data_IF_933388094018
#
_entry.id   IF_933388094018
#
_cell.length_a   1.000
_cell.length_b   1.000
_cell.length_c   1.000
_cell.angle_alpha   90.00
_cell.angle_beta   90.00
_cell.angle_gamma   90.00
#
_symmetry.space_group_name_H-M   'P 1'
#
loop_
_entity.id
_entity.type
_entity.pdbx_description
1 polymer ?
#
# COMPACT_ATOMS: atom_id res chain seq x y z
N UNK A 1 19.96 1.55 -9.45
CA UNK A 1 20.52 2.21 -8.51
C UNK A 1 18.80 2.22 -7.56
N UNK A 2 19.29 1.06 -6.90
CA UNK A 2 17.73 -0.11 -5.68
C UNK A 2 17.78 0.73 -4.77
N UNK A 3 17.95 1.51 -4.19
CA UNK A 3 17.49 1.93 -2.22
C UNK A 3 17.19 2.87 -2.61
N UNK A 4 15.51 2.94 -3.09
CA UNK A 4 14.30 3.68 -2.10
C UNK A 4 13.97 2.80 -0.95
N UNK A 5 13.35 3.38 -0.38
CA UNK A 5 13.32 2.95 1.06
C UNK A 5 11.60 1.06 0.38
N UNK A 6 12.69 0.30 -0.24
CA UNK A 6 12.33 -0.81 -0.51
C UNK A 6 11.58 -0.72 1.09
N UNK A 7 10.19 -1.29 1.44
CA UNK A 7 9.40 -1.62 2.16
C UNK A 7 10.15 -3.34 2.17
N UNK A 8 11.39 -3.35 2.95
CA UNK A 8 11.61 -4.77 3.20
C UNK A 8 10.36 -6.01 2.99
N UNK A 9 9.47 -5.70 2.69
CA UNK A 9 8.35 -6.77 2.09
C UNK A 9 8.21 -7.65 1.31
N UNK A 10 9.91 -7.46 0.43
CA UNK A 10 10.66 -8.96 -0.02
C UNK A 10 11.03 -10.16 1.19
N UNK A 11 9.90 -10.49 1.83
CA UNK A 11 9.93 -11.47 2.72
C UNK A 11 10.75 -12.55 1.72
N UNK A 12 11.66 -12.36 1.52
CA UNK A 12 12.43 -14.35 0.85
C UNK A 12 12.33 -15.16 2.10
N UNK A 13 11.26 -15.76 1.77
CA UNK A 13 10.70 -16.90 1.68
C UNK A 13 11.63 -17.87 2.03
N UNK A 14 12.42 -18.17 3.25
CA UNK A 14 13.71 -19.08 3.53
C UNK A 14 13.36 -20.15 2.69
N UNK A 15 14.00 -20.96 1.17
CA UNK A 15 13.67 -21.96 0.28
C UNK A 15 11.86 -22.22 0.24
N UNK A 16 11.71 -20.79 -1.20
CA UNK A 16 10.66 -21.44 -1.98
C UNK A 16 10.21 -22.69 -2.52
N UNK A 17 11.29 -23.87 -2.37
CA UNK A 17 10.73 -25.07 -2.86
C UNK A 17 10.90 -25.78 -1.30
N UNK A 18 11.24 -25.73 -0.69
CA UNK A 18 10.86 -26.84 0.81
C UNK A 18 10.00 -25.93 1.13
N UNK A 19 9.32 -25.17 1.39
CA UNK A 19 8.20 -24.30 1.79
C UNK A 19 7.08 -24.89 0.88
N UNK A 20 7.52 -24.86 -0.55
CA UNK A 20 5.81 -25.52 -1.27
C UNK A 20 6.09 -26.84 -1.10
N UNK A 21 6.70 -27.69 -1.15
CA UNK A 21 6.50 -29.00 -0.60
C UNK A 21 6.42 -29.42 0.37
N UNK A 22 6.05 -28.17 1.93
CA UNK A 22 5.75 -28.91 2.80
C UNK A 22 3.99 -28.62 3.07
N UNK A 23 3.59 -27.02 2.21
CA UNK A 23 2.08 -26.93 1.83
C UNK A 23 1.36 -28.20 0.67
N UNK A 24 2.07 -28.39 0.10
CA UNK A 24 1.49 -29.54 -0.56
C UNK A 24 0.95 -30.92 0.06
N UNK A 25 1.39 -30.76 1.34
CA UNK A 25 0.97 -32.07 2.24
C UNK A 25 -0.15 -31.35 3.24
N UNK A 26 -0.64 -30.72 3.19
CA UNK A 26 -1.72 -29.82 3.52
C UNK A 26 -3.16 -30.72 3.10
N UNK A 27 -4.26 -31.19 3.99
CA UNK A 27 -5.08 -32.35 3.30
C UNK A 27 -5.94 -32.06 2.21
N UNK A 28 -5.77 -32.47 0.76
CA UNK A 28 -6.73 -32.02 -0.16
C UNK A 28 -8.11 -32.42 0.25
N UNK A 29 -8.86 -32.53 1.49
CA UNK A 29 -10.51 -32.45 2.71
C UNK A 29 -10.52 -31.32 2.55
N UNK A 30 -9.73 -30.20 3.06
CA UNK A 30 -10.77 -28.72 3.19
C UNK A 30 -11.68 -28.23 1.96
N UNK A 31 -12.51 -28.80 2.87
CA UNK A 31 -13.82 -28.99 1.85
C UNK A 31 -14.17 -27.76 0.78
N UNK A 32 -14.86 -28.72 -0.38
CA UNK A 32 -15.61 -27.92 -1.21
C UNK A 32 -15.67 -26.46 -1.10
N UNK A 33 -14.81 -25.65 -1.83
CA UNK A 33 -14.83 -24.11 -2.26
C UNK A 33 -16.30 -23.75 -2.09
N UNK A 34 -16.44 -23.52 -1.24
CA UNK A 34 -17.90 -22.75 -0.53
C UNK A 34 -18.16 -21.54 -1.63
N UNK A 35 -19.49 -21.98 -2.92
CA UNK A 35 -19.76 -20.99 -3.94
C UNK A 35 -19.51 -19.42 -3.22
N UNK A 36 -18.58 -18.80 -3.25
CA UNK A 36 -19.05 -17.34 -2.79
C UNK A 36 -19.98 -16.99 -3.19
N UNK A 37 -21.12 -16.44 -2.60
CA UNK A 37 -22.24 -15.88 -2.83
C UNK A 37 -22.04 -15.18 -3.63
N UNK A 38 -22.93 -14.92 -4.52
CA UNK A 38 -22.95 -13.72 -5.50
C UNK A 38 -23.77 -12.16 -5.17
N UNK A 39 -21.38 -11.41 -5.17
CA UNK A 39 -21.85 -10.54 -4.58
C UNK A 39 -22.49 -9.50 -5.49
N UNK A 40 -23.44 -8.78 -4.71
CA UNK A 40 -24.63 -8.16 -5.37
C UNK A 40 -24.11 -7.25 -6.14
N UNK A 41 -24.88 -6.10 -7.05
CA UNK A 41 -24.85 -5.40 -8.36
C UNK A 41 -23.92 -4.37 -7.82
N UNK A 42 -23.46 -4.01 -6.84
CA UNK A 42 -22.93 -2.83 -6.68
C UNK A 42 -21.14 -3.01 -6.80
N UNK A 43 -21.01 -4.05 -7.10
CA UNK A 43 -19.57 -4.61 -7.45
C UNK A 43 -18.84 -5.02 -8.61
N UNK A 44 -20.06 -4.57 -9.81
CA UNK A 44 -20.29 -4.92 -11.19
C UNK A 44 -18.98 -3.90 -11.76
N UNK A 45 -18.66 -2.95 -11.29
CA UNK A 45 -18.09 -1.88 -11.74
C UNK A 45 -16.77 -1.93 -11.51
N UNK A 46 -16.39 -2.93 -10.03
CA UNK A 46 -14.82 -3.21 -9.41
C UNK A 46 -14.66 -4.23 -10.50
N UNK A 47 -15.88 -5.59 -11.01
CA UNK A 47 -15.12 -6.35 -11.70
C UNK A 47 -14.57 -6.04 -13.01
N UNK A 48 -15.19 -5.15 -13.78
CA UNK A 48 -15.16 -4.51 -14.87
C UNK A 48 -13.38 -3.80 -15.29
N UNK A 49 -13.05 -2.88 -13.81
CA UNK A 49 -12.04 -2.70 -13.41
C UNK A 49 -10.82 -3.26 -13.27
N UNK A 50 -11.05 -4.59 -12.13
CA UNK A 50 -10.54 -5.72 -12.07
C UNK A 50 -10.07 -6.73 -13.26
N UNK A 51 -11.05 -6.63 -14.21
CA UNK A 51 -10.61 -7.36 -15.70
C UNK A 51 -9.41 -6.46 -16.24
N UNK A 52 -9.83 -5.64 -16.60
CA UNK A 52 -9.35 -4.38 -17.00
C UNK A 52 -7.97 -4.32 -16.50
N UNK A 53 -7.54 -4.61 -15.37
CA UNK A 53 -6.13 -4.29 -14.68
C UNK A 53 -5.12 -5.61 -14.64
N UNK A 54 -6.00 -7.11 -15.11
CA UNK A 54 -5.33 -8.21 -15.31
C UNK A 54 -5.31 -8.46 -16.69
N UNK A 55 -5.86 -7.95 -16.94
CA UNK A 55 -5.69 -7.45 -18.86
C UNK A 55 -4.60 -6.92 -19.46
N UNK A 56 -3.85 -5.70 -18.59
CA UNK A 56 -2.82 -5.01 -18.75
C UNK A 56 -1.54 -5.64 -18.23
N UNK A 57 -1.75 -6.22 -16.66
CA UNK A 57 -0.52 -7.05 -16.57
C UNK A 57 -0.51 -8.03 -17.25
N UNK A 58 -1.30 -8.86 -17.94
CA UNK A 58 -1.28 -10.06 -18.87
C UNK A 58 -0.38 -9.35 -20.04
N UNK A 59 -0.64 -8.26 -20.81
CA UNK A 59 0.04 -7.73 -22.08
C UNK A 59 1.11 -7.09 -21.78
N UNK A 60 1.52 -6.44 -20.47
CA UNK A 60 2.56 -6.07 -20.02
C UNK A 60 3.51 -7.03 -20.29
N UNK A 61 3.57 -8.57 -19.34
CA UNK A 61 4.30 -9.21 -19.21
C UNK A 61 4.60 -9.90 -20.97
N UNK A 62 3.56 -10.42 -21.89
CA UNK A 62 3.91 -10.53 -22.90
C UNK A 62 4.85 -9.65 -24.04
N UNK A 63 4.42 -8.10 -23.71
CA UNK A 63 4.86 -6.84 -24.59
C UNK A 63 6.37 -7.41 -24.35
N UNK A 64 6.80 -7.85 -23.03
CA UNK A 64 8.65 -7.88 -22.72
C UNK A 64 8.79 -9.13 -23.07
N UNK A 65 8.32 -10.55 -23.54
CA UNK A 65 8.90 -11.24 -24.08
C UNK A 65 8.65 -12.29 -22.57
N UNK A 66 7.92 -11.84 -22.02
CA UNK A 66 8.22 -12.68 -20.50
C UNK A 66 6.93 -13.26 -20.54
N UNK A 67 6.79 -15.11 -19.79
CA UNK A 67 5.91 -15.99 -19.13
C UNK A 67 5.08 -14.83 -18.43
N UNK A 68 3.41 -14.85 -18.28
CA UNK A 68 2.32 -14.43 -16.98
C UNK A 68 3.19 -14.99 -15.82
N UNK A 69 4.41 -14.50 -14.91
CA UNK A 69 4.46 -15.47 -13.68
C UNK A 69 4.07 -14.96 -12.57
N UNK A 70 2.82 -14.97 -12.15
CA UNK A 70 1.79 -15.24 -11.15
C UNK A 70 2.77 -15.15 -10.09
N UNK A 71 3.38 -15.70 -9.45
CA UNK A 71 4.27 -16.43 -8.45
C UNK A 71 5.25 -15.55 -8.10
N UNK A 72 5.86 -14.28 -8.53
CA UNK A 72 6.72 -13.12 -8.53
C UNK A 72 6.08 -11.58 -8.84
N UNK A 73 4.70 -11.86 -9.55
CA UNK A 73 4.21 -10.58 -9.30
C UNK A 73 3.35 -10.09 -8.06
N UNK A 74 3.87 -9.47 -7.52
CA UNK A 74 3.83 -9.28 -5.99
C UNK A 74 2.61 -7.90 -6.23
N UNK A 75 2.05 -7.66 -7.46
CA UNK A 75 0.90 -6.73 -7.10
C UNK A 75 -0.58 -7.41 -7.96
N UNK A 76 0.10 -8.83 -8.57
CA UNK A 76 -1.06 -9.66 -8.82
C UNK A 76 -1.47 -10.69 -7.69
N UNK A 77 -0.25 -11.04 -7.04
CA UNK A 77 -0.17 -12.38 -5.41
C UNK A 77 -1.51 -11.46 -4.61
N UNK A 78 -1.37 -10.42 -4.17
CA UNK A 78 -1.84 -9.36 -3.41
C UNK A 78 -3.07 -8.71 -3.59
N UNK A 79 -3.77 -9.10 -4.96
CA UNK A 79 -4.99 -8.81 -5.03
C UNK A 79 -5.69 -10.20 -5.90
N UNK A 80 -4.95 -11.68 -5.21
CA UNK A 80 -5.63 -12.78 -5.85
C UNK A 80 -6.78 -12.50 -5.19
N UNK A 81 -6.96 -12.99 -3.96
CA UNK A 81 -8.25 -13.11 -3.27
C UNK A 81 -9.69 -12.31 -3.90
N UNK A 82 -9.33 -10.85 -3.85
CA UNK A 82 -10.04 -10.42 -4.53
C UNK A 82 -10.74 -10.25 -6.24
N UNK A 83 -9.87 -11.25 -6.96
CA UNK A 83 -9.97 -11.39 -8.24
C UNK A 83 -10.52 -12.63 -8.26
N UNK A 84 -10.41 -13.62 -7.40
CA UNK A 84 -11.28 -14.85 -7.50
C UNK A 84 -12.31 -14.52 -6.73
N UNK A 85 -12.53 -13.34 -5.74
CA UNK A 85 -14.10 -13.12 -5.39
C UNK A 85 -14.82 -12.57 -6.05
N UNK A 86 -14.26 -12.10 -7.12
CA UNK A 86 -15.50 -11.19 -7.82
C UNK A 86 -15.15 -11.61 -9.85
N UNK A 87 -14.15 -12.35 -9.71
CA UNK A 87 -14.50 -13.05 -11.54
C UNK A 87 -14.12 -14.17 -11.33
N UNK A 88 -15.34 -14.78 -11.92
CA UNK A 88 -15.61 -16.21 -12.34
C UNK A 88 -14.64 -17.14 -12.86
N UNK A 89 -14.52 -18.55 -12.19
CA UNK A 89 -13.84 -19.67 -13.14
C UNK A 89 -13.57 -19.69 -14.02
N UNK A 90 -14.89 -20.08 -14.83
CA UNK A 90 -14.96 -19.55 -16.14
C UNK A 90 -14.47 -18.15 -16.80
N UNK A 91 -14.19 -17.15 -16.75
CA UNK A 91 -14.09 -15.80 -16.94
C UNK A 91 -12.60 -15.59 -16.57
N UNK A 92 -12.15 -16.54 -15.48
CA UNK A 92 -10.91 -16.46 -15.67
C UNK A 92 -10.28 -17.22 -16.83
N UNK A 93 -10.75 -18.66 -17.24
CA UNK A 93 -9.94 -19.03 -18.05
C UNK A 93 -10.19 -18.84 -19.48
N UNK A 94 -11.16 -17.76 -19.69
CA UNK A 94 -11.54 -16.95 -21.01
C UNK A 94 -10.68 -15.89 -21.10
N UNK A 95 -10.20 -15.30 -20.20
CA UNK A 95 -8.80 -14.22 -19.69
C UNK A 95 -7.79 -14.66 -19.79
N UNK A 96 -7.36 -15.76 -19.08
CA UNK A 96 -5.66 -16.40 -18.98
C UNK A 96 -5.48 -17.83 -19.14
N UNK A 97 -6.13 -18.64 -19.71
CA UNK A 97 -6.18 -19.94 -19.95
C UNK A 97 -6.50 -20.79 -18.64
N UNK A 98 -6.59 -21.78 -18.68
CA UNK A 98 -6.56 -23.11 -17.65
C UNK A 98 -5.62 -23.43 -16.84
N UNK A 99 -4.51 -23.21 -17.64
CA UNK A 99 -3.27 -23.45 -16.64
C UNK A 99 -3.40 -22.34 -15.84
N UNK A 100 -2.77 -20.80 -16.18
CA UNK A 100 -2.51 -19.94 -15.16
C UNK A 100 -4.02 -19.47 -14.39
N UNK A 101 -5.00 -20.16 -14.68
CA UNK A 101 -6.43 -20.12 -13.71
C UNK A 101 -6.24 -20.43 -12.65
N UNK A 102 -5.51 -22.30 -13.20
CA UNK A 102 -5.79 -23.36 -12.13
C UNK A 102 -4.72 -22.60 -10.83
N UNK A 103 -3.61 -22.07 -11.88
CA UNK A 103 -2.41 -21.63 -10.75
C UNK A 103 -2.96 -20.41 -9.46
N UNK A 104 -3.39 -19.51 -10.47
CA UNK A 104 -4.20 -18.29 -9.86
C UNK A 104 -5.07 -18.75 -8.82
N UNK A 105 -6.04 -19.67 -8.86
CA UNK A 105 -6.61 -20.25 -8.02
C UNK A 105 -6.12 -21.28 -6.60
N UNK A 106 -4.93 -21.92 -7.35
CA UNK A 106 -3.92 -22.79 -5.94
C UNK A 106 -3.66 -21.45 -5.08
N UNK A 107 -2.73 -19.95 -5.54
CA UNK A 107 -2.07 -19.16 -4.82
C UNK A 107 -3.04 -18.47 -4.10
N UNK A 108 -4.39 -18.32 -4.29
CA UNK A 108 -5.44 -17.47 -3.55
C UNK A 108 -6.13 -18.63 -2.13
N UNK A 109 -5.67 -19.74 -2.37
CA UNK A 109 -5.85 -20.52 -1.06
C UNK A 109 -4.58 -20.67 -0.10
N UNK A 110 -3.55 -20.45 -0.42
CA UNK A 110 -2.36 -20.21 0.08
C UNK A 110 -2.32 -19.06 0.44
N UNK A 111 -2.46 -17.68 -0.25
CA UNK A 111 -2.90 -16.73 0.91
C UNK A 111 -4.00 -16.51 1.48
N UNK A 112 -4.72 -17.04 1.55
CA UNK A 112 -5.96 -17.16 2.47
C UNK A 112 -5.56 -18.30 3.39
N UNK A 113 -4.77 -19.24 3.81
CA UNK A 113 -4.36 -19.79 4.44
C UNK A 113 -2.91 -19.46 5.57
N UNK A 114 -2.06 -19.03 4.93
CA UNK A 114 -1.20 -17.36 5.23
C UNK A 114 -1.66 -16.83 6.09
N UNK A 115 -2.99 -16.04 5.38
CA UNK A 115 -3.40 -14.89 6.47
C UNK A 115 -4.28 -15.54 8.13
N UNK A 116 -4.81 -16.87 7.75
CA UNK A 116 -5.01 -17.43 8.93
C UNK A 116 -4.31 -17.37 9.79
N UNK A 117 -2.91 -17.58 9.15
CA UNK A 117 -1.74 -18.00 10.47
C UNK A 117 -1.29 -16.53 11.20
N UNK A 118 -1.29 -15.10 10.24
CA UNK A 118 -1.54 -14.15 11.01
C UNK A 118 -2.61 -13.88 11.54
N UNK A 119 -4.26 -14.59 11.51
CA UNK A 119 -4.70 -14.02 12.46
C UNK A 119 -4.92 -14.87 13.46
N UNK A 120 -4.35 -15.70 13.87
CA UNK A 120 -4.09 -16.35 14.95
C UNK A 120 -3.02 -15.66 15.50
N UNK A 121 -1.84 -15.18 15.22
CA UNK A 121 -0.90 -14.46 15.82
C UNK A 121 -1.23 -13.10 16.39
N UNK A 122 -2.58 -12.63 15.87
CA UNK A 122 -2.79 -11.09 15.88
C UNK A 122 -3.68 -11.03 17.21
N UNK A 123 -4.45 -12.48 16.76
CA UNK A 123 -5.63 -12.63 18.42
C UNK A 123 -4.57 -12.90 19.59
N UNK A 124 -3.41 -13.58 19.88
CA UNK A 124 -2.38 -13.59 20.50
C UNK A 124 -1.74 -12.71 21.24
N UNK A 125 -1.18 -11.89 20.29
CA UNK A 125 -0.88 -11.09 20.99
C UNK A 125 -1.78 -9.62 20.96
N UNK A 126 -2.71 -9.33 20.40
CA UNK A 126 -4.24 -8.60 21.10
C UNK A 126 -4.60 -9.12 22.22
N UNK A 127 -4.34 -10.30 22.77
CA UNK A 127 -4.74 -10.97 23.97
C UNK A 127 -3.91 -10.50 24.80
N UNK A 128 -2.57 -10.96 24.89
CA UNK A 128 -1.42 -10.53 25.85
C UNK A 128 -1.24 -9.01 25.75
N UNK A 129 -1.43 -8.55 24.69
CA UNK A 129 -1.41 -6.58 25.29
C UNK A 129 -2.35 -6.58 26.02
N UNK A 130 -4.07 -6.79 26.05
CA UNK A 130 -4.79 -6.58 26.80
C UNK A 130 -4.93 -6.86 28.21
N UNK A 131 -4.15 -8.53 28.39
CA UNK A 131 -4.03 -8.59 29.50
C UNK A 131 -3.01 -7.78 30.64
N UNK A 132 -1.54 -7.45 30.14
CA UNK A 132 -0.96 -6.31 30.27
C UNK A 132 -1.33 -5.37 30.28
N UNK A 133 -2.85 -4.49 29.93
CA UNK A 133 -3.34 -3.39 30.42
C UNK A 133 -2.26 -2.34 29.01
N UNK A 134 -1.49 -2.99 27.87
CA UNK A 134 -0.99 -2.00 26.79
C UNK A 134 -1.88 -1.35 25.73
N UNK A 135 -2.28 -0.53 25.31
CA UNK A 135 -3.43 -0.09 24.51
C UNK A 135 -2.89 0.06 23.04
N UNK A 136 -3.66 -0.43 22.02
CA UNK A 136 -3.16 -0.22 20.88
C UNK A 136 -4.39 0.11 19.59
N UNK A 137 -3.25 0.62 18.39
CA UNK A 137 -4.13 0.88 17.82
C UNK A 137 -4.24 0.33 16.72
N UNK A 138 -5.25 -0.45 15.79
CA UNK A 138 -4.80 -1.36 14.60
C UNK A 138 -5.00 0.09 13.65
N UNK A 139 -3.92 -0.40 12.19
CA UNK A 139 -4.39 0.25 11.26
C UNK A 139 -3.60 -0.67 9.84
N UNK A 140 -3.98 0.20 9.11
CA UNK A 140 -3.49 -0.68 7.43
C UNK A 140 -4.46 -1.99 7.49
N UNK A 141 -3.61 -3.07 6.60
CA UNK A 141 -4.21 -4.49 6.50
C UNK A 141 -5.09 -4.94 7.54
N UNK A 142 -4.45 -5.67 8.82
CA UNK A 142 -5.24 -5.79 9.94
C UNK A 142 -6.53 -4.82 10.57
N UNK A 143 -6.40 -3.46 10.90
CA UNK A 143 -7.67 -2.57 10.60
C UNK A 143 -8.74 -3.19 9.70
N UNK A 144 -8.32 -2.52 8.49
CA UNK A 144 -9.40 -2.35 7.01
C UNK A 144 -9.91 -3.96 7.29
N UNK A 145 -9.15 -4.97 7.00
CA UNK A 145 -9.79 -6.66 7.37
C UNK A 145 -11.09 -6.71 7.80
N UNK A 146 -10.92 -6.05 9.10
CA UNK A 146 -11.70 -6.06 9.99
C UNK A 146 -13.07 -5.10 10.11
N UNK A 147 -12.50 -4.23 9.84
CA UNK A 147 -13.30 -3.22 9.83
C UNK A 147 -14.40 -2.59 8.42
N UNK A 148 -13.78 -2.43 7.06
CA UNK A 148 -14.35 -2.04 6.34
C UNK A 148 -14.32 -3.29 5.22
N UNK A 149 -13.86 -4.55 5.04
CA UNK A 149 -13.56 -5.42 4.18
C UNK A 149 -14.86 -6.19 4.32
N UNK A 150 -15.44 -6.73 3.37
CA UNK A 150 -17.04 -7.88 3.51
C UNK A 150 -16.81 -9.06 4.39
N UNK A 151 -15.00 -9.42 3.94
CA UNK A 151 -14.60 -10.78 4.85
C UNK A 151 -13.42 -10.64 4.41
N UNK A 152 -12.68 -11.03 5.79
CA UNK A 152 -11.18 -10.78 6.25
C UNK A 152 -10.36 -11.20 5.37
N UNK A 153 -10.63 -12.34 4.77
CA UNK A 153 -10.06 -12.94 3.51
C UNK A 153 -9.52 -12.07 2.24
N UNK A 154 -10.42 -11.12 1.91
CA UNK A 154 -10.40 -10.74 1.01
C UNK A 154 -9.40 -9.38 1.35
N UNK A 155 -8.79 -9.09 2.49
CA UNK A 155 -7.59 -8.01 2.95
C UNK A 155 -6.57 -8.89 3.45
N UNK A 156 -6.16 -9.85 2.62
CA UNK A 156 -4.60 -10.34 3.49
C UNK A 156 -3.53 -8.93 3.10
N UNK A 157 -2.83 -9.49 4.58
CA UNK A 157 -1.49 -8.62 5.18
C UNK A 157 -0.57 -9.72 5.58
N UNK A 158 0.72 -8.93 5.06
CA UNK A 158 1.50 -9.78 5.36
C UNK A 158 2.83 -9.08 6.83
N UNK A 159 2.24 -8.11 7.26
CA UNK A 159 2.82 -7.59 8.74
C UNK A 159 1.49 -7.17 9.51
N UNK A 160 1.50 -7.39 10.69
CA UNK A 160 0.60 -6.61 11.55
C UNK A 160 1.13 -5.44 12.28
N UNK A 161 0.42 -4.43 11.87
CA UNK A 161 0.48 -3.02 11.60
C UNK A 161 0.30 -2.29 13.15
N UNK A 162 0.73 -1.98 14.42
CA UNK A 162 0.31 -1.69 15.76
C UNK A 162 0.88 -0.10 16.01
N UNK A 163 -0.12 0.76 16.17
CA UNK A 163 0.07 1.81 16.74
C UNK A 163 0.59 2.00 18.63
N UNK A 164 1.28 2.15 19.40
CA UNK A 164 1.34 1.89 20.67
C UNK A 164 1.62 3.08 21.26
N UNK A 165 1.70 3.76 22.29
CA UNK A 165 2.07 4.95 23.02
C UNK A 165 3.46 4.76 23.50
N UNK A 166 4.22 5.63 23.36
CA UNK A 166 5.67 5.99 23.65
C UNK A 166 6.15 5.10 24.91
N UNK A 167 5.48 5.25 25.82
CA UNK A 167 5.44 4.98 27.21
C UNK A 167 5.46 3.48 27.41
N UNK A 168 4.87 3.04 26.71
CA UNK A 168 4.07 1.51 26.74
C UNK A 168 5.32 0.31 25.92
N UNK A 169 6.17 1.03 24.80
CA UNK A 169 7.02 0.45 24.03
C UNK A 169 7.77 0.13 24.92
N UNK A 170 8.79 -0.30 25.71
CA UNK A 170 9.10 -1.01 26.40
C UNK A 170 8.94 -2.25 27.00
N UNK A 171 7.71 -2.09 27.46
CA UNK A 171 7.08 -3.24 27.90
C UNK A 171 6.89 -4.03 26.79
N UNK A 172 5.77 -3.56 25.87
CA UNK A 172 5.07 -4.27 24.64
C UNK A 172 6.51 -5.28 24.16
N UNK A 173 7.72 -4.54 23.60
CA UNK A 173 8.79 -5.51 23.49
C UNK A 173 9.08 -6.74 24.00
N UNK A 174 8.95 -5.89 25.64
CA UNK A 174 9.87 -7.64 26.67
C UNK A 174 8.38 -8.47 26.71
N UNK A 175 7.38 -7.81 26.15
CA UNK A 175 6.27 -8.79 26.45
C UNK A 175 6.32 -9.78 25.03
N UNK A 176 6.57 -9.42 24.02
CA UNK A 176 6.86 -10.06 22.61
C UNK A 176 8.15 -10.75 22.40
N UNK A 177 8.86 -10.49 23.40
CA UNK A 177 9.99 -11.36 23.00
C UNK A 177 9.56 -12.56 24.16
N UNK A 178 9.44 -12.60 25.70
CA UNK A 178 8.93 -13.76 26.48
C UNK A 178 7.70 -14.42 25.46
N UNK A 179 6.70 -13.81 24.67
CA UNK A 179 6.20 -14.92 23.70
C UNK A 179 7.14 -15.56 22.73
N UNK A 180 8.29 -15.82 22.95
CA UNK A 180 8.85 -15.82 21.73
C UNK A 180 9.83 -14.92 20.21
N UNK A 181 9.15 -13.87 20.48
CA UNK A 181 9.27 -13.08 18.91
C UNK A 181 10.85 -12.48 19.53
N UNK A 182 11.24 -12.56 18.25
CA UNK A 182 12.80 -11.85 17.94
C UNK A 182 13.06 -10.36 17.28
N UNK A 183 13.78 -9.67 17.60
CA UNK A 183 13.87 -8.67 16.65
C UNK A 183 14.95 -9.09 15.37
N UNK A 184 14.34 -8.88 14.05
CA UNK A 184 15.42 -8.87 12.76
C UNK A 184 16.72 -7.79 13.22
N UNK A 185 17.81 -8.76 12.90
CA UNK A 185 19.08 -7.99 13.24
C UNK A 185 19.56 -6.56 12.42
N UNK A 186 19.26 -6.54 11.11
CA UNK A 186 19.14 -5.12 10.42
C UNK A 186 18.53 -4.03 11.17
N UNK A 187 17.58 -4.73 12.03
CA UNK A 187 17.01 -3.26 12.66
C UNK A 187 17.30 -2.89 14.17
N UNK A 188 18.08 -3.99 14.70
CA UNK A 188 18.37 -4.24 15.83
C UNK A 188 19.66 -2.80 16.00
N UNK A 189 20.33 -2.34 14.72
CA UNK A 189 21.41 -1.30 14.67
C UNK A 189 20.40 -0.15 15.02
N UNK A 190 19.22 0.01 14.53
CA UNK A 190 18.46 1.34 14.80
C UNK A 190 17.23 1.49 16.02
N UNK A 191 17.55 0.20 16.87
CA UNK A 191 16.77 0.02 17.90
C UNK A 191 17.08 1.61 19.12
N UNK A 192 18.46 1.61 18.78
CA UNK A 192 19.02 2.56 20.11
C UNK A 192 18.89 4.12 19.31
N UNK A 193 18.58 4.24 18.25
CA UNK A 193 18.24 5.43 17.63
C UNK A 193 16.55 6.17 17.42
N UNK A 194 16.17 4.66 17.92
CA UNK A 194 14.16 4.91 17.94
C UNK A 194 13.47 6.45 18.44
N UNK A 195 14.39 6.92 19.54
CA UNK A 195 14.02 8.53 19.71
C UNK A 195 13.74 9.23 18.68
N UNK A 196 14.38 9.07 17.59
CA UNK A 196 14.65 10.23 16.61
C UNK A 196 13.78 10.32 15.65
N UNK A 197 13.33 8.40 15.18
CA UNK A 197 12.72 8.40 14.19
C UNK A 197 10.98 8.09 13.99
N UNK A 198 10.44 7.99 15.62
CA UNK A 198 8.81 6.93 15.21
C UNK A 198 8.86 6.02 14.56
N UNK A 199 10.01 5.11 14.90
CA UNK A 199 9.86 4.25 13.73
C UNK A 199 10.34 2.71 14.97
N UNK A 200 10.38 1.72 15.32
CA UNK A 200 9.39 0.49 14.72
C UNK A 200 10.09 -0.58 14.95
N UNK A 201 9.84 -1.44 15.33
CA UNK A 201 10.37 -2.98 15.86
C UNK A 201 9.59 -3.83 14.82
N UNK A 202 10.67 -4.65 13.75
CA UNK A 202 9.98 -5.42 13.34
C UNK A 202 10.36 -7.17 14.16
N UNK A 203 9.48 -7.51 15.11
CA UNK A 203 9.65 -9.23 15.25
C UNK A 203 9.44 -10.30 14.68
N UNK A 204 9.90 -11.41 13.97
CA UNK A 204 9.37 -12.20 13.73
C UNK A 204 9.27 -13.71 15.12
N UNK A 205 8.94 -14.44 15.11
CA UNK A 205 8.68 -15.72 15.84
C UNK A 205 9.98 -17.02 15.02
N UNK A 206 10.85 -16.93 15.62
CA UNK A 206 12.18 -17.72 15.31
C UNK A 206 11.71 -19.32 14.60
N UNK A 207 10.83 -19.55 15.50
CA UNK A 207 9.81 -20.80 16.12
C UNK A 207 8.54 -21.35 14.88
N UNK A 208 7.82 -20.43 14.25
CA UNK A 208 6.87 -20.74 13.76
C UNK A 208 7.34 -20.88 12.07
N UNK A 209 6.99 -21.69 11.32
CA UNK A 209 7.22 -22.54 10.46
C UNK A 209 6.55 -21.26 9.03
N UNK A 210 5.88 -20.26 9.48
CA UNK A 210 5.64 -18.59 9.05
C UNK A 210 6.43 -17.64 10.04
N UNK A 211 7.06 -16.55 9.49
CA UNK A 211 7.55 -15.58 9.88
C UNK A 211 6.14 -14.49 10.04
N UNK A 212 5.92 -14.01 11.41
CA UNK A 212 4.80 -13.11 11.08
C UNK A 212 5.38 -11.80 11.36
N UNK A 213 5.77 -10.75 10.76
CA UNK A 213 6.27 -9.93 11.65
C UNK A 213 5.27 -8.72 12.10
N UNK A 214 5.32 -8.48 13.23
CA UNK A 214 4.92 -7.61 14.15
C UNK A 214 6.01 -6.10 14.14
N UNK A 215 5.03 -5.01 13.14
CA UNK A 215 5.37 -3.78 13.53
C UNK A 215 4.84 -2.58 14.35
N UNK A 216 5.62 -2.59 15.92
CA UNK A 216 5.14 -1.22 16.55
C UNK A 216 6.11 -0.27 16.37
N UNK A 217 4.47 0.50 16.00
CA UNK A 217 4.79 2.43 15.52
C UNK A 217 4.22 2.80 16.89
N UNK A 218 4.99 4.09 17.55
CA UNK A 218 4.95 5.22 18.23
C UNK A 218 4.65 6.29 17.87
N UNK A 219 4.21 6.54 16.09
CA UNK A 219 4.10 7.47 15.18
C UNK A 219 4.12 6.76 14.05
N UNK A 220 2.61 7.12 13.10
CA UNK A 220 2.10 6.68 11.93
C UNK A 220 3.27 6.85 10.69
N UNK A 221 3.96 7.50 11.04
CA UNK A 221 5.07 7.53 9.66
C UNK A 221 6.53 8.36 10.65
N UNK A 222 7.66 8.15 9.72
CA UNK A 222 8.76 9.26 10.30
C UNK A 222 8.37 10.49 9.83
N UNK A 223 8.74 11.44 10.87
CA UNK A 223 8.74 12.52 11.18
C UNK A 223 9.45 13.08 10.59
N UNK A 224 10.68 12.98 9.42
CA UNK A 224 11.03 13.34 8.46
C UNK A 224 10.47 13.98 6.97
N UNK A 225 9.24 13.08 7.23
CA UNK A 225 8.41 13.60 5.23
C UNK A 225 7.57 14.89 5.56
N UNK A 226 7.33 15.72 6.76
CA UNK A 226 6.75 17.09 6.24
C UNK A 226 4.84 16.60 6.01
N UNK A 227 4.45 15.66 7.01
CA UNK A 227 2.73 15.33 6.94
C UNK A 227 2.94 15.84 8.39
N UNK A 228 1.89 16.59 8.99
CA UNK A 228 1.86 16.79 10.32
C UNK A 228 0.34 16.07 11.26
N UNK A 229 0.54 14.42 11.33
CA UNK A 229 -0.31 13.89 11.70
C UNK A 229 0.07 13.88 13.19
N UNK A 230 -1.07 14.81 13.70
CA UNK A 230 -0.69 14.98 15.38
C UNK A 230 -1.08 13.30 16.47
N UNK A 231 0.05 12.78 16.55
CA UNK A 231 -0.38 11.25 17.42
C UNK A 231 -1.48 11.35 18.29
N UNK A 232 -1.24 12.24 19.05
CA UNK A 232 -2.02 12.66 20.42
C UNK A 232 -3.76 12.44 19.81
N UNK A 233 -4.12 13.41 18.67
CA UNK A 233 -5.04 13.76 18.31
C UNK A 233 -5.65 12.24 17.41
N UNK A 234 -4.73 10.97 17.08
CA UNK A 234 -5.16 9.82 16.72
C UNK A 234 -5.56 9.03 18.20
N UNK A 235 -4.90 9.42 18.99
CA UNK A 235 -5.60 8.80 20.44
C UNK A 235 -6.67 8.73 20.80
N UNK A 236 -6.83 10.42 20.67
CA UNK A 236 -8.41 10.58 21.36
C UNK A 236 -9.17 10.49 20.48
N UNK A 237 -9.36 10.09 19.35
CA UNK A 237 -10.26 10.12 18.48
C UNK A 237 -10.57 8.37 18.18
N UNK A 238 -9.38 7.63 18.17
CA UNK A 238 -9.42 6.54 17.98
C UNK A 238 -11.09 5.46 18.75
N UNK A 239 -11.40 4.25 17.89
CA UNK A 239 -12.55 3.75 18.30
C UNK A 239 -12.63 2.41 18.44
N UNK A 240 -13.61 1.72 19.51
CA UNK A 240 -13.46 0.35 19.74
C UNK A 240 -13.57 -0.49 18.27
N UNK A 241 -13.16 -1.30 18.91
CA UNK A 241 -13.53 -2.41 17.76
C UNK A 241 -13.52 -3.73 17.98
N UNK A 242 -13.72 -4.78 17.88
CA UNK A 242 -13.40 -6.41 18.12
C UNK A 242 -12.96 -6.70 17.16
N UNK A 243 -11.37 -7.33 17.21
CA UNK A 243 -10.87 -8.50 16.00
C UNK A 243 -10.66 -9.34 16.87
N UNK A 244 -11.42 -10.94 16.11
CA UNK A 244 -11.00 -11.89 17.04
C UNK A 244 -11.39 -12.54 18.10
N UNK A 245 -12.55 -11.48 18.70
CA UNK A 245 -12.89 -11.61 19.92
C UNK A 245 -11.68 -10.95 21.52
N UNK A 246 -11.22 -10.18 20.53
CA UNK A 246 -10.35 -9.38 21.64
C UNK A 246 -10.41 -7.83 21.14
N UNK A 247 -10.54 -7.11 22.22
CA UNK A 247 -11.07 -5.52 22.53
C UNK A 247 -9.89 -5.11 22.06
N UNK A 248 -9.73 -3.74 20.99
CA UNK A 248 -8.71 -2.76 20.25
C UNK A 248 -9.04 -1.47 20.41
N UNK A 249 -8.44 -0.92 19.38
CA UNK A 249 -8.53 0.47 18.96
C UNK A 249 -8.70 0.51 17.56
N UNK A 250 -8.76 1.48 16.00
CA UNK A 250 -8.73 1.64 14.90
C UNK A 250 -8.60 3.02 15.00
N UNK A 251 -7.70 3.82 13.74
CA UNK A 251 -8.21 5.11 13.82
C UNK A 251 -9.25 5.57 13.32
N UNK A 252 -9.69 6.47 13.52
CA UNK A 252 -10.39 7.33 13.32
C UNK A 252 -10.80 7.69 11.53
N UNK A 253 -12.17 7.44 10.96
CA UNK A 253 -12.56 6.77 9.56
C UNK A 253 -11.85 7.69 8.74
N UNK A 254 -11.87 9.20 9.12
CA UNK A 254 -11.06 10.53 8.46
C UNK A 254 -9.85 10.16 8.18
N UNK A 255 -8.81 10.09 9.78
CA UNK A 255 -7.89 9.71 9.89
C UNK A 255 -7.22 8.42 9.11
N UNK A 256 -7.66 7.92 9.14
CA UNK A 256 -7.44 6.39 8.56
C UNK A 256 -7.34 6.57 7.16
N UNK A 257 -8.34 7.29 6.19
CA UNK A 257 -8.59 7.71 4.95
C UNK A 257 -7.47 8.10 4.35
N UNK A 258 -7.06 9.59 5.45
CA UNK A 258 -6.48 10.15 5.11
C UNK A 258 -4.51 9.78 5.18
N UNK A 259 -4.39 8.79 5.89
CA UNK A 259 -3.05 8.10 6.51
C UNK A 259 -2.70 7.18 5.24
N UNK A 260 -3.89 6.61 4.87
CA UNK A 260 -3.86 5.85 3.75
C UNK A 260 -3.77 6.22 2.20
N UNK A 261 -3.74 7.64 1.97
CA UNK A 261 -3.59 8.26 1.14
C UNK A 261 -2.37 8.44 0.55
N UNK A 262 -1.33 9.07 2.41
CA UNK A 262 -0.74 9.64 2.88
C UNK A 262 0.41 8.55 2.38
N UNK A 263 0.07 6.91 3.12
CA UNK A 263 1.08 5.77 2.54
C UNK A 263 1.07 5.15 1.23
N UNK A 264 -0.18 5.35 0.59
CA UNK A 264 -0.34 4.83 -0.82
C UNK A 264 0.87 5.78 -1.72
N UNK A 265 0.87 6.91 -1.16
CA UNK A 265 2.06 8.06 -1.83
C UNK A 265 2.95 7.85 -1.13
N UNK A 266 3.46 7.78 -0.48
CA UNK A 266 4.33 7.46 0.26
C UNK A 266 5.24 6.63 -0.37
N UNK A 267 4.51 5.24 -0.76
CA UNK A 267 5.59 4.10 -1.16
C UNK A 267 5.17 4.96 -2.72
N UNK A 268 5.06 6.02 -3.63
CA UNK A 268 4.81 6.10 -5.15
C UNK A 268 4.07 5.34 -5.79
N UNK A 269 2.60 5.31 -4.99
CA UNK A 269 1.62 4.54 -5.56
C UNK A 269 1.89 2.86 -6.44
N UNK A 270 2.85 2.15 -5.65
CA UNK A 270 2.90 1.19 -6.27
C UNK A 270 2.28 -0.43 -6.53
N UNK A 271 1.36 0.03 -5.51
CA UNK A 271 0.20 -0.96 -4.76
C UNK A 271 -1.23 -0.69 -5.22
N UNK A 272 -1.51 -1.59 -6.61
CA UNK A 272 -3.16 -1.16 -6.49
C UNK A 272 -3.99 -2.06 -5.41
N UNK A 273 -3.46 -2.51 -4.81
CA UNK A 273 -4.65 -2.96 -3.17
C UNK A 273 -4.04 -1.74 -2.22
N UNK A 274 -3.40 -0.86 -2.46
CA UNK A 274 -4.03 0.29 -1.19
C UNK A 274 -4.70 1.17 -2.14
N UNK A 275 -4.84 1.05 -3.40
CA UNK A 275 -5.79 2.06 -4.22
C UNK A 275 -7.02 1.66 -4.12
N UNK A 276 -7.33 0.39 -3.83
CA UNK A 276 -8.52 -0.41 -3.57
C UNK A 276 -9.19 -0.61 -2.22
N UNK A 277 -8.24 -0.31 -1.24
CA UNK A 277 -8.10 -0.11 -0.11
C UNK A 277 -8.87 1.16 0.22
N UNK A 278 -8.52 2.32 -0.06
CA UNK A 278 -9.97 3.58 -0.40
C UNK A 278 -11.29 3.18 -1.27
N UNK A 279 -10.68 2.64 -2.10
CA UNK A 279 -12.47 2.23 -2.40
C UNK A 279 -13.43 1.72 -1.67
N UNK A 280 -13.03 1.00 -1.03
CA UNK A 280 -13.55 0.15 0.22
C UNK A 280 -13.77 0.46 1.19
N UNK A 281 -12.91 1.55 1.84
CA UNK A 281 -12.92 2.26 2.91
C UNK A 281 -14.38 3.38 2.19
N UNK A 282 -14.08 4.27 1.35
CA UNK A 282 -14.89 5.39 1.01
C UNK A 282 -16.14 4.47 0.96
N UNK A 283 -16.56 3.26 0.19
CA UNK A 283 -17.44 2.82 0.57
C UNK A 283 -18.18 2.13 1.55
N UNK A 284 -17.87 1.80 2.33
CA UNK A 284 -18.40 1.64 3.78
C UNK A 284 -18.27 2.99 4.31
N UNK A 285 -17.72 4.26 4.62
CA UNK A 285 -18.25 4.87 5.04
C UNK A 285 -19.28 5.73 4.55
N UNK A 286 -20.00 5.35 3.03
CA UNK A 286 -21.03 6.64 2.23
C UNK A 286 -22.23 5.13 2.55
N UNK A 287 -22.36 4.27 3.30
CA UNK A 287 -23.55 3.75 3.24
C UNK A 287 -24.46 3.59 4.39
N UNK A 288 -25.07 4.58 4.75
CA UNK A 288 -26.06 4.75 5.82
C UNK A 288 -27.06 3.73 6.06
N UNK A 289 -27.63 3.35 4.58
CA UNK A 289 -28.72 2.16 4.54
C UNK A 289 -29.21 0.78 5.19
N UNK A 290 -27.93 0.35 5.14
CA UNK A 290 -27.88 -1.23 5.00
C UNK A 290 -27.00 -1.74 6.47
N UNK A 291 -27.79 -1.37 7.73
CA UNK A 291 -26.95 -1.85 9.07
C UNK A 291 -27.10 -3.60 9.64
N UNK A 292 -27.55 -4.36 8.46
CA UNK A 292 -27.25 -5.43 8.30
C UNK A 292 -25.96 -6.55 8.84
N UNK A 293 -24.83 -5.97 9.38
CA UNK A 293 -23.97 -6.93 9.35
C UNK A 293 -23.14 -6.31 10.37
N UNK A 294 -23.61 -5.43 11.40
CA UNK A 294 -22.65 -5.13 12.62
C UNK A 294 -21.17 -4.89 12.66
N UNK A 295 -21.03 -3.65 11.67
CA UNK A 295 -20.14 -3.53 11.21
C UNK A 295 -19.38 -2.15 12.05
N UNK A 296 -18.57 -1.86 12.73
CA UNK A 296 -17.58 -0.66 13.65
C UNK A 296 -17.68 0.62 13.68
N UNK A 297 -18.18 0.94 11.95
CA UNK A 297 -18.04 2.03 11.46
C UNK A 297 -19.37 2.74 11.20
N UNK A 298 -20.41 3.40 12.34
CA UNK A 298 -21.40 4.13 12.22
C UNK A 298 -21.73 5.65 12.20
N UNK A 299 -20.56 5.89 10.98
CA UNK A 299 -20.49 7.51 10.80
C UNK A 299 -20.25 7.50 8.93
N UNK A 300 -21.84 8.20 9.11
CA UNK A 300 -21.33 8.93 7.58
C UNK A 300 -20.00 10.20 7.34
N UNK A 301 -19.41 9.75 6.22
CA UNK A 301 -18.31 10.37 5.89
C UNK A 301 -18.45 11.74 5.76
N UNK A 302 -18.53 12.50 7.04
CA UNK A 302 -18.38 14.21 6.58
C UNK A 302 -17.15 14.76 5.48
N UNK A 303 -17.49 14.91 4.08
CA UNK A 303 -16.65 15.18 3.30
C UNK A 303 -16.35 16.97 3.47
N UNK A 304 -16.71 17.66 4.38
CA UNK A 304 -16.57 19.12 4.91
C UNK A 304 -15.28 18.74 5.99
N UNK A 305 -15.26 17.78 7.15
CA UNK A 305 -14.27 17.54 7.90
C UNK A 305 -12.60 16.71 7.15
N UNK A 306 -12.82 16.13 6.18
CA UNK A 306 -12.20 15.32 5.52
C UNK A 306 -11.36 16.41 4.60
N UNK A 307 -12.11 17.32 3.55
CA UNK A 307 -11.40 18.29 3.52
C UNK A 307 -10.50 19.15 4.39
N UNK A 308 -11.16 19.84 5.55
CA UNK A 308 -10.41 20.57 6.56
C UNK A 308 -9.20 19.59 6.71
N UNK A 309 -9.48 18.24 7.24
CA UNK A 309 -8.25 17.87 7.96
C UNK A 309 -7.06 17.44 7.13
N UNK A 310 -7.85 17.19 5.64
CA UNK A 310 -6.50 17.00 4.36
C UNK A 310 -5.61 17.93 4.11
N UNK A 311 -6.31 19.54 4.46
CA UNK A 311 -5.71 20.79 4.18
C UNK A 311 -4.75 20.95 5.28
N UNK A 312 -5.12 20.97 6.44
CA UNK A 312 -4.03 20.59 7.87
C UNK A 312 -3.28 19.99 8.10
N UNK A 313 -3.47 18.99 7.33
CA UNK A 313 -2.22 17.50 7.20
C UNK A 313 -1.70 17.96 6.36
N UNK A 314 -1.55 18.73 5.26
CA UNK A 314 -1.11 18.90 3.83
C UNK A 314 -0.99 18.23 2.90
N UNK A 315 -2.20 17.70 2.68
CA UNK A 315 -2.47 16.42 2.25
C UNK A 315 -3.93 16.62 0.88
N UNK A 316 -4.00 17.64 0.88
CA UNK A 316 -5.19 17.79 0.23
C UNK A 316 -4.66 17.50 -1.44
N UNK A 317 -3.65 18.15 -1.93
CA UNK A 317 -3.64 17.25 -2.89
C UNK A 317 -3.18 16.27 -3.65
N UNK A 318 -2.71 15.11 -2.35
CA UNK A 318 -2.56 13.75 -2.38
C UNK A 318 -4.21 12.87 -2.47
N UNK A 319 -5.33 14.01 -1.45
CA UNK A 319 -6.18 13.69 -1.29
C UNK A 319 -7.02 13.39 -2.76
N UNK A 320 -6.80 14.53 -3.22
CA UNK A 320 -7.56 14.87 -4.64
C UNK A 320 -7.44 13.89 -6.02
N UNK A 321 -6.05 13.68 -5.87
CA UNK A 321 -5.63 12.36 -6.90
C UNK A 321 -6.29 11.13 -6.47
N UNK A 322 -6.16 10.74 -5.22
CA UNK A 322 -6.74 9.25 -4.58
C UNK A 322 -7.99 9.17 -5.10
N UNK A 323 -8.51 10.48 -4.79
CA UNK A 323 -10.04 10.47 -4.72
C UNK A 323 -10.50 10.31 -6.33
N UNK A 324 -9.56 11.50 -7.50
CA UNK A 324 -9.81 11.23 -8.76
C UNK A 324 -10.02 9.87 -9.54
N UNK A 325 -8.46 9.22 -8.75
CA UNK A 325 -8.35 7.64 -9.30
C UNK A 325 -9.40 6.42 -8.68
N UNK A 326 -10.27 6.70 -7.32
CA UNK A 326 -11.44 6.27 -6.99
C UNK A 326 -12.34 6.25 -8.04
N UNK A 327 -12.71 7.41 -7.79
CA UNK A 327 -13.48 7.56 -9.11
C UNK A 327 -14.32 7.14 -10.14
N UNK A 328 -12.97 7.85 -10.82
CA UNK A 328 -12.90 7.31 -12.23
C UNK A 328 -12.02 5.91 -12.76
N UNK A 329 -11.66 5.09 -12.24
CA UNK A 329 -11.12 3.62 -12.52
C UNK A 329 -12.48 2.45 -11.70
N UNK A 330 -12.99 3.22 -10.04
CA UNK A 330 -14.25 2.05 -9.50
C UNK A 330 -15.33 2.67 -9.15
N UNK A 331 -15.53 3.59 -10.15
CA UNK A 331 -16.88 4.43 -10.25
C UNK A 331 -17.13 4.84 -8.38
N UNK A 332 -16.55 5.71 -8.11
CA UNK A 332 -16.80 5.67 -6.07
C UNK A 332 -17.54 7.06 -6.24
N UNK A 333 -18.60 7.12 -5.47
CA UNK A 333 -19.51 8.37 -6.21
C UNK A 333 -19.05 9.36 -5.24
N UNK A 334 -18.48 10.47 -5.46
CA UNK A 334 -17.70 11.42 -4.44
C UNK A 334 -18.28 12.95 -4.75
N UNK A 335 -19.06 13.79 -4.21
CA UNK A 335 -19.61 15.04 -4.33
C UNK A 335 -18.43 16.26 -5.42
N UNK A 336 -18.91 16.16 -6.21
CA UNK A 336 -18.16 17.39 -7.24
C UNK A 336 -17.52 18.85 -6.34
N UNK A 337 -18.05 19.00 -5.18
CA UNK A 337 -18.12 20.14 -4.35
C UNK A 337 -16.40 19.94 -3.29
N UNK A 338 -16.34 18.40 -3.16
CA UNK A 338 -14.81 18.13 -2.57
C UNK A 338 -13.69 18.53 -3.60
N UNK A 339 -13.89 17.82 -4.92
CA UNK A 339 -12.53 18.40 -6.01
C UNK A 339 -12.38 20.03 -6.25
N UNK A 340 -13.67 20.49 -5.96
CA UNK A 340 -13.50 21.92 -6.01
C UNK A 340 -12.38 22.82 -5.18
N UNK A 341 -12.85 21.68 -3.77
CA UNK A 341 -12.21 22.36 -2.28
C UNK A 341 -10.67 21.91 -2.58
N UNK A 342 -10.66 20.66 -2.80
CA UNK A 342 -9.26 20.10 -3.03
C UNK A 342 -8.80 20.63 -4.19
N UNK A 343 -9.22 21.15 -5.20
CA UNK A 343 -8.53 21.48 -6.30
C UNK A 343 -7.07 21.86 -5.98
N UNK A 344 -6.01 20.90 -6.81
CA UNK A 344 -4.43 21.57 -6.70
C UNK A 344 -4.19 22.62 -7.48
N UNK A 345 -3.01 23.59 -7.34
CA UNK A 345 -2.22 24.13 -7.71
C UNK A 345 -2.27 24.02 -9.11
N UNK A 346 -2.59 24.46 -10.79
CA UNK A 346 -2.36 24.73 -11.59
C UNK A 346 -1.22 24.08 -12.12
N UNK A 347 0.27 24.44 -11.75
CA UNK A 347 1.53 23.31 -11.70
C UNK A 347 1.91 22.09 -11.56
N UNK A 348 0.85 21.86 -10.46
CA UNK A 348 1.23 20.72 -9.89
C UNK A 348 0.12 19.54 -10.66
N UNK A 349 -1.00 20.23 -11.17
CA UNK A 349 -1.71 19.72 -12.32
C UNK A 349 -1.44 19.03 -13.24
N UNK A 350 -0.76 20.22 -13.91
CA UNK A 350 0.22 20.13 -15.15
C UNK A 350 0.99 18.79 -15.13
N UNK A 351 2.22 18.93 -14.46
CA UNK A 351 2.92 17.91 -13.93
C UNK A 351 2.27 16.59 -13.55
N UNK A 352 1.26 16.30 -12.80
CA UNK A 352 0.74 14.96 -12.37
C UNK A 352 -0.19 14.58 -13.41
N UNK A 353 -1.15 15.20 -14.20
CA UNK A 353 -1.55 15.35 -15.33
C UNK A 353 -1.64 14.67 -16.47
N UNK A 354 -0.36 15.50 -17.48
CA UNK A 354 -0.04 15.68 -18.06
C UNK A 354 1.21 15.05 -18.50
N UNK A 355 2.25 14.88 -17.22
CA UNK A 355 3.52 14.34 -17.43
C UNK A 355 3.78 12.80 -16.63
N UNK A 356 3.24 13.12 -15.37
CA UNK A 356 3.02 11.89 -14.64
C UNK A 356 2.26 10.70 -15.34
N UNK A 357 0.88 11.21 -15.03
CA UNK A 357 0.17 10.08 -14.86
C UNK A 357 -0.86 10.54 -16.30
N UNK A 358 -0.31 10.44 -17.85
CA UNK A 358 -1.50 10.93 -18.61
C UNK A 358 -2.59 9.30 -18.84
N UNK A 359 -1.66 8.27 -18.84
CA UNK A 359 -2.60 7.15 -18.58
C UNK A 359 -2.73 6.89 -16.95
N UNK A 360 -3.60 6.80 -16.29
CA UNK A 360 -3.59 6.54 -14.65
C UNK A 360 -3.26 5.16 -14.25
N UNK A 361 -4.47 4.21 -14.84
CA UNK A 361 -4.22 2.43 -14.99
C UNK A 361 -3.10 2.26 -15.29
N UNK A 362 -2.26 2.44 -16.42
CA UNK A 362 -1.43 2.44 -17.13
C UNK A 362 -0.34 2.43 -16.17
N UNK A 363 -0.18 3.86 -15.87
CA UNK A 363 0.90 4.06 -14.75
C UNK A 363 1.08 3.81 -13.84
N UNK A 364 -0.37 3.02 -13.10
CA UNK A 364 -0.13 2.80 -11.48
C UNK A 364 0.18 0.95 -11.56
N UNK A 365 0.01 0.40 -12.78
CA UNK A 365 0.10 -0.77 -13.24
C UNK A 365 1.51 -1.14 -13.84
N UNK A 366 2.07 -0.52 -14.57
CA UNK A 366 3.21 -0.96 -15.73
C UNK A 366 4.70 -0.41 -14.78
N UNK A 367 5.69 -1.65 -14.99
CA UNK A 367 6.67 -1.25 -14.56
C UNK A 367 7.45 -0.25 -14.90
N UNK A 368 7.14 -0.19 -16.23
CA UNK A 368 7.27 1.30 -16.99
C UNK A 368 7.38 2.44 -16.45
N UNK A 369 5.97 2.96 -15.53
CA UNK A 369 5.47 3.93 -14.84
C UNK A 369 6.08 4.21 -13.96
N UNK A 370 7.37 3.15 -13.21
CA UNK A 370 7.74 3.99 -11.90
C UNK A 370 8.17 5.33 -11.90
N UNK A 371 9.07 5.25 -13.08
CA UNK A 371 9.71 6.80 -13.10
C UNK A 371 8.70 7.98 -12.82
N UNK A 372 7.29 8.05 -13.66
CA UNK A 372 6.58 8.64 -13.54
C UNK A 372 5.73 9.04 -11.89
N UNK A 373 5.69 7.52 -11.67
CA UNK A 373 5.29 7.34 -10.15
C UNK A 373 5.75 8.56 -9.22
N UNK A 374 7.34 8.14 -9.40
CA UNK A 374 8.39 8.96 -8.40
C UNK A 374 7.82 10.96 -8.73
N UNK A 375 7.40 10.77 -10.31
CA UNK A 375 7.36 12.27 -10.43
C UNK A 375 5.77 12.64 -10.31
N UNK A 376 4.81 12.03 -10.10
CA UNK A 376 3.73 12.39 -9.50
C UNK A 376 3.88 12.45 -7.99
N UNK A 377 4.51 11.62 -7.46
CA UNK A 377 4.72 11.98 -5.72
C UNK A 377 5.57 13.29 -5.56
N UNK A 378 6.46 13.51 -5.98
CA UNK A 378 7.01 14.60 -5.42
C UNK A 378 6.10 16.01 -6.13
N UNK A 379 5.33 15.65 -7.19
CA UNK A 379 4.65 16.80 -7.33
C UNK A 379 3.29 16.92 -6.74
N UNK A 380 2.87 16.20 -5.91
CA UNK A 380 1.63 15.91 -5.03
C UNK A 380 1.61 17.01 -3.62
N UNK A 381 1.81 18.34 -3.91
CA UNK A 381 1.96 19.51 -3.16
C UNK A 381 1.11 20.28 -2.90
N UNK A 382 0.91 21.12 -1.85
CA UNK A 382 -0.67 21.85 -1.67
C UNK A 382 0.09 23.04 -2.16
N UNK A 383 1.11 23.53 -2.49
CA UNK A 383 1.81 24.61 -2.98
C UNK A 383 2.68 24.69 -3.73
N UNK A 384 2.62 26.06 -4.86
CA UNK A 384 3.25 26.05 -6.01
C UNK A 384 4.82 26.29 -5.14
N UNK A 385 4.74 26.95 -4.35
CA UNK A 385 6.21 26.96 -3.13
C UNK A 385 6.75 25.58 -2.88
N UNK A 386 5.33 24.29 -2.12
CA UNK A 386 5.90 23.53 -2.18
C UNK A 386 6.81 22.92 -3.22
N UNK A 387 6.18 23.01 -4.30
CA UNK A 387 6.76 22.59 -5.84
C UNK A 387 7.83 22.81 -6.49
N UNK A 388 8.39 23.92 -5.89
CA UNK A 388 9.39 24.89 -6.18
C UNK A 388 10.34 23.92 -4.94
N UNK A 389 10.11 23.76 -3.67
CA UNK A 389 10.94 23.20 -2.62
C UNK A 389 10.99 21.98 -2.76
N UNK A 390 10.05 21.13 -2.88
CA UNK A 390 10.38 20.01 -3.94
C UNK A 390 11.19 19.13 -5.16
N UNK A 391 11.35 20.36 -5.74
CA UNK A 391 12.09 20.83 -7.36
C UNK A 391 13.42 20.60 -6.36
N UNK A 392 14.22 21.30 -5.81
CA UNK A 392 15.22 21.83 -5.59
C UNK A 392 16.06 20.78 -4.42
N UNK A 393 14.65 20.39 -4.08
CA UNK A 393 15.06 18.65 -2.47
C UNK A 393 15.65 17.62 -3.36
N UNK A 394 15.05 17.88 -5.17
CA UNK A 394 15.67 16.33 -5.88
C UNK A 394 16.50 17.28 -6.57
N UNK A 395 16.90 18.07 -6.75
CA UNK A 395 18.42 18.14 -7.42
C UNK A 395 19.83 18.59 -6.21
N UNK A 396 19.40 18.77 -5.31
CA UNK A 396 20.19 19.16 -4.16
C UNK A 396 19.86 18.32 -2.16
N UNK A 397 19.21 16.63 -2.68
CA UNK A 397 18.79 16.25 -1.49
C UNK A 397 19.70 16.73 -0.23
N UNK A 398 18.91 16.14 0.89
CA UNK A 398 20.05 16.06 2.34
C UNK A 398 21.19 14.94 2.26
N UNK A 399 21.99 15.59 3.04
CA UNK A 399 23.32 14.94 3.23
C UNK A 399 23.20 13.38 3.56
N UNK A 400 21.89 13.09 4.52
CA UNK A 400 21.40 11.64 4.69
C UNK A 400 21.55 11.08 3.65
N UNK A 401 20.61 11.70 2.87
CA UNK A 401 20.06 11.46 1.36
C UNK A 401 20.83 11.26 0.60
N UNK A 402 21.90 11.82 0.30
CA UNK A 402 23.07 11.66 -0.88
C UNK A 402 24.04 10.85 -0.28
N UNK A 403 24.06 10.65 1.22
CA UNK A 403 25.09 9.35 1.54
C UNK A 403 24.15 8.13 1.32
N UNK A 404 23.04 8.33 1.61
CA UNK A 404 22.51 6.20 1.19
C UNK A 404 22.64 6.36 -0.40
N UNK A 405 22.51 7.54 -1.35
CA UNK A 405 22.39 7.04 -2.36
C UNK A 405 24.07 6.74 -3.33
N UNK A 406 24.60 7.61 -2.73
CA UNK A 406 26.42 7.24 -3.09
C UNK A 406 27.23 6.78 -2.23
N UNK A 407 26.88 6.67 -1.55
CA UNK A 407 28.00 5.71 -0.35
C UNK A 407 27.68 4.30 -0.40
N UNK A 408 26.53 3.85 -0.78
CA UNK A 408 26.44 2.80 -0.48
C UNK A 408 27.34 1.81 -1.63
N UNK A 409 28.33 2.34 -2.50
CA UNK A 409 28.48 1.65 -3.81
C UNK A 409 29.52 2.21 -4.04
N UNK A 410 30.80 3.52 -3.63
CA UNK A 410 31.30 4.57 -3.63
C UNK A 410 32.41 4.21 -2.89
N UNK A 411 33.95 3.72 -3.31
CA UNK A 411 35.18 3.73 -2.56
C UNK A 411 35.94 5.20 -2.19
N UNK A 412 34.79 6.47 -2.15
CA UNK A 412 35.63 7.52 -2.11
C UNK A 412 35.25 7.80 -0.66
N UNK A 413 36.62 8.53 -0.41
CA UNK A 413 36.49 9.42 1.40
C UNK A 413 35.63 10.29 1.36
N UNK A 414 35.02 9.74 2.83
CA UNK A 414 33.91 11.26 3.33
C UNK A 414 34.44 12.01 3.04
N UNK A 415 35.08 13.25 2.96
CA UNK A 415 36.22 14.66 2.39
C UNK A 415 35.71 14.75 1.22
N UNK A 416 35.34 13.86 -0.14
CA UNK A 416 34.77 14.38 -0.96
C UNK A 416 33.57 14.70 -1.34
N UNK A 417 32.89 14.31 -0.48
CA UNK A 417 31.25 13.80 -0.53
C UNK A 417 30.41 15.39 -0.69
N UNK A 418 31.16 16.24 -0.99
CA UNK A 418 30.66 17.44 -1.70
C UNK A 418 30.44 17.68 -3.29
N UNK A 419 31.54 16.52 -3.51
CA UNK A 419 31.67 16.67 -5.18
C UNK A 419 30.07 16.62 -5.94
N UNK A 420 29.91 15.43 -5.03
CA UNK A 420 28.73 14.91 -5.26
C UNK A 420 27.15 15.80 -5.79
N UNK A 421 27.35 17.01 -5.29
CA UNK A 421 26.13 17.96 -4.92
C UNK A 421 26.43 18.89 -6.35
N UNK A 422 27.75 18.91 -6.75
CA UNK A 422 27.82 19.15 -8.14
C UNK A 422 27.35 18.41 -9.18
N UNK A 423 27.90 17.42 -9.26
CA UNK A 423 27.33 15.76 -9.98
C UNK A 423 25.40 15.86 -10.57
N UNK A 424 25.15 15.86 -8.68
CA UNK A 424 23.65 15.19 -8.90
C UNK A 424 22.91 15.96 -9.66
N UNK A 425 23.28 17.57 -9.28
CA UNK A 425 21.47 18.34 -9.86
C UNK A 425 21.88 17.55 -12.07
N UNK A 426 22.94 17.81 -12.18
CA UNK A 426 23.04 17.09 -13.57
C UNK A 426 22.83 15.64 -14.34
N UNK A 427 22.96 15.18 -13.33
CA UNK A 427 22.44 13.84 -13.70
C UNK A 427 21.16 13.47 -13.37
N UNK A 428 20.52 14.37 -12.45
CA UNK A 428 19.18 14.22 -12.48
C UNK A 428 18.35 15.07 -13.59
N UNK A 429 18.81 16.03 -13.80
CA UNK A 429 18.31 17.03 -15.21
C UNK A 429 18.77 15.94 -16.60
N UNK A 430 19.56 15.58 -16.60
CA UNK A 430 19.95 14.26 -17.87
C UNK A 430 18.61 13.46 -17.47
N UNK A 431 18.43 13.08 -16.69
CA UNK A 431 17.49 11.87 -16.69
C UNK A 431 16.29 12.02 -16.66
N UNK A 432 15.84 13.80 -16.40
CA UNK A 432 14.70 14.29 -16.65
C UNK A 432 14.75 13.99 -18.33
N UNK A 433 15.70 14.80 -18.78
CA UNK A 433 15.68 15.44 -20.24
C UNK A 433 15.09 14.33 -21.18
N UNK A 434 16.23 13.21 -20.91
CA UNK A 434 16.29 11.60 -21.58
C UNK A 434 14.78 11.08 -21.60
N UNK A 435 14.26 11.17 -20.19
CA UNK A 435 12.98 10.50 -19.95
C UNK A 435 11.56 11.63 -21.14
N UNK A 436 12.12 13.06 -21.35
CA UNK A 436 11.07 13.70 -21.90
C UNK A 436 11.61 13.71 -23.40
N UNK A 437 12.66 13.26 -24.18
CA UNK A 437 12.75 13.13 -25.53
C UNK A 437 12.67 11.62 -25.71
N UNK A 438 12.65 10.87 -25.05
CA UNK A 438 11.94 9.42 -25.50
C UNK A 438 10.13 10.18 -25.75
N UNK A 439 9.85 10.28 -25.19
CA UNK A 439 8.40 10.98 -25.46
C UNK A 439 7.88 11.25 -26.60
N UNK A 440 8.95 12.29 -27.20
CA UNK A 440 8.35 12.52 -28.78
C UNK A 440 8.51 11.69 -30.03
N UNK A 441 9.77 10.85 -29.99
CA UNK A 441 9.77 10.17 -30.77
C UNK A 441 8.53 8.89 -30.98
N UNK A 442 7.48 8.92 -29.81
CA UNK A 442 6.36 7.65 -30.47
C UNK A 442 5.06 8.24 -30.65
N UNK A 443 4.93 9.18 -31.35
CA UNK A 443 3.43 9.45 -32.05
C UNK A 443 3.38 9.06 -33.44
N UNK A 444 3.43 8.21 -34.10
CA UNK A 444 2.72 7.77 -35.23
C UNK A 444 1.47 6.38 -35.13
N UNK A 445 0.48 6.84 -34.99
CA UNK A 445 -0.52 5.67 -34.67
C UNK A 445 -0.19 4.56 -36.20
N UNK A 446 0.37 3.29 -36.33
CA UNK A 446 0.23 2.99 -37.27
C UNK A 446 -1.70 2.58 -38.09
N UNK A 447 -1.73 3.14 -39.28
CA UNK A 447 -3.25 3.18 -40.02
C UNK A 447 -3.18 1.54 -40.19
N UNK A 448 -4.29 1.10 -39.32
CA UNK A 448 -4.54 -0.23 -39.84
C UNK A 448 -5.30 -0.08 -41.08
N UNK A 449 -4.71 -1.13 -42.25
CA UNK A 449 -4.74 -1.01 -43.36
C UNK A 449 -5.52 -1.99 -43.26
N UNK A 450 -7.29 -1.97 -43.39
CA UNK A 450 -8.57 -2.42 -44.03
C UNK A 450 -7.80 -3.29 -45.40
N UNK A 451 -7.68 -4.68 -45.57
CA UNK A 451 -7.24 -4.75 -46.64
C UNK A 451 -8.91 -5.87 -46.39
N UNK A 452 -9.43 -5.47 -48.07
CA UNK A 452 -11.12 -6.21 -48.06
C UNK A 452 -11.17 -7.69 -48.49
#
# INVERSE_FOLDING_TARGET
>A
MRHGYASNSSFQLRGDREYRAELSCLPKSAGRAAEVPSISGQYKYDKKTLISLLKLVVADALEQGRSVDLDTNEELLRLIPILCAYISRQELIDLLGEELTSRMLELNRLEIAQNLVLEGELQHVLHAFNEAQIAVILFKGPSLAYTVYPKTYLRTYYDIDMLIRPDDLPRANELLLQMGYTFYEEYRANATNSKRTGFNYILARPDSWLEVPIELHTAPHPSEIGTDFEVESLWLKAQKIEVLGESTLTMHPVDHLLYLCWHYRFHGFTRLLWLYDLVVMLRAMGRTMERDMGRAIDSELDWNELVRAARQQHLATTLYYCLSWCRDLFEVAIPAEVFTQLRPPWACRLLVERIAMPNTLETLVSKRGQSRRIIAHRAMVDSTLGLIKAGIQALFPSPASMGRRYMGNSRLPLKFYFLYYFIHPWTTLAKGCRYLLKRGGKRKPKAVERRG
#
